data_IF_029626315257
#
_entry.id   IF_029626315257
#
_cell.length_a   1.000
_cell.length_b   1.000
_cell.length_c   1.000
_cell.angle_alpha   90.00
_cell.angle_beta   90.00
_cell.angle_gamma   90.00
#
_symmetry.space_group_name_H-M   'P 1'
#
loop_
_entity.id
_entity.type
_entity.pdbx_description
1 polymer ?
#
# COMPACT_ATOMS: atom_id res chain seq x y z
N UNK A 1 9.41 18.89 2.59
CA UNK A 1 9.02 18.02 3.79
C UNK A 1 8.86 16.75 2.89
N UNK A 2 10.21 15.14 3.78
CA UNK A 2 10.38 14.12 2.84
C UNK A 2 9.10 13.47 2.80
N UNK A 3 9.23 12.51 2.05
CA UNK A 3 8.09 11.72 1.63
C UNK A 3 7.74 10.36 2.53
N UNK A 4 7.69 10.43 4.03
CA UNK A 4 7.39 9.67 5.03
C UNK A 4 7.11 8.43 4.62
N UNK A 5 5.75 9.01 3.93
CA UNK A 5 4.88 7.98 3.40
C UNK A 5 5.03 6.71 3.05
N UNK A 6 5.76 7.34 1.42
CA UNK A 6 6.55 6.13 0.35
C UNK A 6 7.53 4.67 1.31
N UNK A 7 8.24 5.26 2.80
CA UNK A 7 8.56 3.81 3.24
C UNK A 7 7.91 3.18 3.56
N UNK A 8 6.87 3.42 4.68
CA UNK A 8 5.65 3.01 4.94
C UNK A 8 5.09 1.70 3.57
N UNK A 9 4.41 2.63 2.33
CA UNK A 9 4.22 2.03 1.57
C UNK A 9 5.23 0.78 0.92
N UNK A 10 6.45 1.28 1.02
CA UNK A 10 7.07 0.09 0.57
C UNK A 10 7.21 -1.11 1.07
N UNK A 11 7.20 -1.17 2.18
CA UNK A 11 7.04 -1.97 3.60
C UNK A 11 5.75 -3.06 3.03
N UNK A 12 5.20 -2.10 1.99
CA UNK A 12 3.74 -3.38 1.78
C UNK A 12 3.51 -4.11 0.94
N UNK A 13 4.83 -3.73 0.02
CA UNK A 13 4.73 -4.11 -1.07
C UNK A 13 5.37 -5.76 -1.05
N UNK A 14 4.46 -6.96 -1.71
CA UNK A 14 5.28 -8.42 -1.93
C UNK A 14 6.55 -8.60 -1.87
N UNK A 15 6.95 -9.44 -0.47
CA UNK A 15 7.93 -9.45 0.07
C UNK A 15 8.98 -10.73 -0.96
N UNK A 16 7.82 -11.31 -2.16
CA UNK A 16 8.70 -12.11 -2.92
C UNK A 16 8.61 -13.93 -1.98
N UNK A 17 8.89 -14.64 -2.69
CA UNK A 17 9.49 -16.02 -2.09
C UNK A 17 10.12 -16.28 -0.67
N UNK A 18 10.04 -15.84 0.60
CA UNK A 18 10.86 -15.92 1.63
C UNK A 18 10.60 -17.06 2.41
N UNK A 19 11.63 -17.97 3.00
CA UNK A 19 11.08 -18.95 4.09
C UNK A 19 10.73 -19.08 5.20
N UNK A 20 10.60 -17.72 6.01
CA UNK A 20 10.02 -17.30 6.85
C UNK A 20 8.94 -16.47 7.34
N UNK A 21 8.30 -16.91 6.18
CA UNK A 21 6.93 -16.27 5.96
C UNK A 21 6.02 -16.62 6.87
N UNK A 22 5.36 -15.67 7.63
CA UNK A 22 4.22 -15.31 8.40
C UNK A 22 2.70 -14.29 7.67
N UNK A 23 1.75 -15.09 7.23
CA UNK A 23 0.51 -14.59 7.43
C UNK A 23 0.56 -13.41 7.82
N UNK A 24 0.51 -14.03 9.43
CA UNK A 24 -0.47 -12.96 10.50
C UNK A 24 0.63 -11.58 10.33
N UNK A 25 1.76 -11.85 10.52
CA UNK A 25 3.15 -10.88 10.30
C UNK A 25 2.97 -9.73 9.34
N UNK A 26 2.69 -10.57 8.24
CA UNK A 26 2.71 -9.47 6.83
C UNK A 26 1.32 -9.03 6.64
N UNK A 27 0.35 -9.55 7.25
CA UNK A 27 -1.17 -8.84 7.20
C UNK A 27 -1.13 -7.71 8.14
N UNK A 28 -0.73 -7.77 9.44
CA UNK A 28 -0.71 -6.88 10.13
C UNK A 28 0.37 -5.50 10.16
N UNK A 29 1.44 -5.98 9.30
CA UNK A 29 2.22 -5.15 8.71
C UNK A 29 1.87 -4.13 7.67
N UNK A 30 1.14 -4.86 6.55
CA UNK A 30 0.56 -4.08 5.78
C UNK A 30 -0.60 -2.94 6.29
N UNK A 31 -1.39 -3.71 7.23
CA UNK A 31 -2.20 -2.62 7.71
C UNK A 31 -1.75 -1.20 8.19
N UNK A 32 -1.05 -1.40 9.61
CA UNK A 32 -0.20 -0.84 9.79
C UNK A 32 0.66 0.51 9.33
N UNK A 33 1.22 -0.08 7.88
CA UNK A 33 2.08 0.47 7.50
C UNK A 33 1.25 1.45 6.17
N UNK A 34 -0.49 0.92 5.52
CA UNK A 34 -1.00 1.83 4.86
C UNK A 34 -1.67 2.45 5.82
N UNK A 35 -2.23 2.63 7.14
CA UNK A 35 -2.60 3.41 8.14
C UNK A 35 -1.50 4.98 8.57
N UNK A 36 -0.28 4.51 8.58
CA UNK A 36 0.32 5.84 8.45
C UNK A 36 0.24 6.17 7.25
N UNK A 37 0.52 5.35 5.77
CA UNK A 37 0.19 6.81 4.55
C UNK A 37 -0.44 7.31 4.57
N UNK A 38 -1.93 6.87 5.29
CA UNK A 38 -3.10 7.33 5.03
C UNK A 38 -3.48 8.81 6.08
N UNK A 39 -2.53 9.04 7.49
CA UNK A 39 -2.34 9.37 8.05
C UNK A 39 -1.22 10.87 8.02
N UNK A 40 -0.64 10.84 7.09
CA UNK A 40 0.62 11.59 6.17
C UNK A 40 0.58 12.23 4.90
N UNK A 41 -1.14 12.06 4.74
CA UNK A 41 -1.65 12.96 3.08
C UNK A 41 -2.61 13.44 3.78
N UNK A 42 -3.60 14.74 3.21
CA UNK A 42 -4.86 14.53 3.32
C UNK A 42 -5.65 13.85 1.92
N UNK A 43 -6.45 12.27 2.91
CA UNK A 43 -6.38 11.07 1.56
C UNK A 43 -7.73 11.54 0.68
N UNK A 44 -8.10 11.21 0.02
CA UNK A 44 -8.98 11.39 -1.40
C UNK A 44 -9.97 10.01 -0.83
N UNK A 45 -11.31 9.84 -0.86
CA UNK A 45 -11.98 8.46 -1.25
C UNK A 45 -11.33 7.57 -2.05
N UNK A 46 -10.83 8.35 -3.06
CA UNK A 46 -10.07 6.84 -4.16
C UNK A 46 -8.70 6.05 -3.26
N UNK A 47 -7.87 7.17 -2.45
CA UNK A 47 -7.06 6.79 -1.21
C UNK A 47 -7.22 5.52 -0.45
N UNK A 48 -8.55 5.64 0.08
CA UNK A 48 -9.35 4.94 1.21
C UNK A 48 -9.64 3.93 0.22
N UNK A 49 -10.37 3.79 -0.93
CA UNK A 49 -10.53 2.69 -1.88
C UNK A 49 -9.58 1.63 -1.82
N UNK A 50 -8.57 2.45 -2.60
CA UNK A 50 -6.87 1.66 -2.99
C UNK A 50 -6.23 1.24 -1.98
N UNK A 51 -6.19 1.53 -0.67
CA UNK A 51 -5.93 1.27 0.77
C UNK A 51 -6.48 -0.07 0.88
N UNK A 52 -7.71 0.12 0.62
CA UNK A 52 -8.70 -1.53 0.89
C UNK A 52 -8.57 -2.90 0.22
N UNK A 53 -7.74 -2.57 -1.32
CA UNK A 53 -7.78 -3.26 -2.26
C UNK A 53 -6.12 -3.47 -2.40
N UNK A 54 -5.65 -2.45 -1.76
CA UNK A 54 -4.18 -3.49 -1.48
C UNK A 54 -4.51 -4.65 -0.33
N UNK A 55 -5.28 -4.10 0.67
CA UNK A 55 -5.62 -4.86 1.88
C UNK A 55 -5.79 -6.09 1.43
N UNK A 56 -6.56 -6.23 0.48
CA UNK A 56 -7.58 -7.47 -0.39
C UNK A 56 -6.07 -8.35 -1.00
N UNK A 57 -5.83 -7.61 -1.58
CA UNK A 57 -4.85 -8.29 -2.42
C UNK A 57 -3.21 -8.91 -1.70
N UNK A 58 -3.59 -8.04 -0.52
CA UNK A 58 -2.40 -9.08 0.54
C UNK A 58 -2.70 -10.21 1.04
N UNK A 59 -4.35 -10.22 1.10
CA UNK A 59 -4.80 -11.18 2.06
C UNK A 59 -4.81 -12.42 0.21
N UNK A 60 -4.71 -12.05 -0.76
CA UNK A 60 -5.18 -13.49 -1.38
C UNK A 60 -3.47 -13.53 -1.55
N UNK A 61 -2.70 -12.83 -1.69
CA UNK A 61 -1.25 -13.17 -1.63
C UNK A 61 -0.82 -14.16 -0.40
N UNK A 62 -0.96 -13.76 0.51
CA UNK A 62 -1.59 -14.73 1.64
C UNK A 62 -1.86 -16.05 1.63
N UNK A 63 -2.72 -16.17 1.47
CA UNK A 63 -3.70 -16.95 0.80
C UNK A 63 -2.89 -17.97 -0.10
N UNK A 64 -2.32 -17.70 -1.07
CA UNK A 64 -1.81 -17.92 -2.59
C UNK A 64 -0.33 -18.87 -2.20
N UNK A 65 0.21 -18.20 -0.76
CA UNK A 65 1.73 -18.35 0.01
C UNK A 65 2.14 -19.44 1.08
N UNK A 66 0.39 -19.44 1.88
CA UNK A 66 0.41 -21.14 2.26
C UNK A 66 -0.21 -22.00 1.97
N UNK A 67 -1.06 -21.81 0.55
CA UNK A 67 -1.98 -22.45 0.26
C UNK A 67 -1.62 -23.71 -1.32
N UNK A 68 -1.79 -25.09 -0.88
CA UNK A 68 -1.75 -25.46 -2.62
C UNK A 68 -1.66 -24.80 -3.62
N UNK A 69 -1.56 -23.55 -4.05
CA UNK A 69 -2.27 -22.57 -4.95
C UNK A 69 -0.45 -22.09 -5.53
N UNK A 70 0.53 -22.16 -5.36
CA UNK A 70 1.50 -22.35 -5.94
C UNK A 70 1.68 -21.64 -7.45
N UNK A 71 0.75 -22.11 -8.13
CA UNK A 71 0.43 -21.90 -9.81
C UNK A 71 -0.25 -20.02 -9.63
N UNK A 72 -0.58 -19.68 -8.57
CA UNK A 72 -1.62 -18.36 -8.46
C UNK A 72 -0.17 -17.04 -7.80
N UNK A 73 0.70 -17.95 -6.97
CA UNK A 73 1.63 -17.00 -6.79
C UNK A 73 2.68 -15.90 -7.14
N UNK A 74 2.55 -15.83 -8.46
CA UNK A 74 3.31 -14.51 -9.81
C UNK A 74 1.56 -13.84 -9.73
N UNK A 75 0.32 -14.43 -10.16
CA UNK A 75 -0.61 -13.97 -10.36
C UNK A 75 -0.82 -12.89 -9.26
N UNK A 76 -1.19 -13.55 -7.94
CA UNK A 76 -1.32 -12.75 -6.67
C UNK A 76 0.21 -11.81 -6.05
N UNK A 77 0.83 -12.26 -6.64
CA UNK A 77 2.55 -11.21 -6.17
C UNK A 77 2.26 -9.68 -7.10
N UNK A 78 1.65 -9.83 -8.39
CA UNK A 78 1.57 -8.87 -9.84
C UNK A 78 0.27 -8.19 -9.18
N UNK A 79 -0.56 -8.88 -8.99
CA UNK A 79 -1.81 -8.23 -8.27
C UNK A 79 -1.44 -7.02 -6.97
N UNK A 80 -0.59 -7.76 -6.24
CA UNK A 80 -0.29 -6.80 -5.11
C UNK A 80 0.47 -5.47 -5.15
N UNK A 81 1.11 -6.08 -5.86
CA UNK A 81 2.53 -5.00 -6.39
C UNK A 81 1.51 -3.58 -7.67
N UNK A 82 0.66 -3.45 -8.49
CA UNK A 82 0.11 -2.98 -9.04
C UNK A 82 -0.78 -2.22 -8.22
N UNK A 83 -1.43 -2.71 -7.41
CA UNK A 83 -2.26 -2.05 -5.90
C UNK A 83 -1.85 -1.27 -5.39
N UNK A 84 -0.66 -1.50 -5.38
CA UNK A 84 0.67 -0.46 -4.07
C UNK A 84 1.05 0.44 -4.87
N UNK A 85 1.57 0.43 -6.05
CA UNK A 85 1.48 0.97 -7.10
C UNK A 85 0.63 2.29 -7.79
N UNK A 86 -0.68 1.49 -7.48
CA UNK A 86 -1.79 2.65 -7.93
C UNK A 86 -2.02 3.41 -6.91
N UNK A 87 -1.68 3.08 -5.51
CA UNK A 87 -1.98 3.68 -4.19
C UNK A 87 -1.11 5.20 -4.10
N UNK A 88 0.28 4.53 -4.44
CA UNK A 88 1.52 5.23 -4.80
C UNK A 88 1.25 6.65 -5.27
N UNK A 89 0.94 6.28 -6.46
CA UNK A 89 0.53 7.61 -7.43
C UNK A 89 -0.85 8.42 -6.84
N UNK A 90 -1.78 8.06 -6.01
CA UNK A 90 -2.59 8.84 -5.64
C UNK A 90 -2.39 9.11 -4.36
N UNK A 91 -1.45 8.80 -3.33
CA UNK A 91 -0.63 9.30 -2.17
C UNK A 91 0.73 10.62 -3.10
N UNK A 92 0.91 10.55 -3.73
CA UNK A 92 1.42 11.93 -4.82
C UNK A 92 0.77 12.35 -4.84
N UNK A 93 0.01 11.99 -5.40
CA UNK A 93 -1.40 13.75 -6.32
C UNK A 93 -1.98 14.08 -4.87
N UNK A 94 -2.19 13.31 -3.89
CA UNK A 94 -2.45 13.79 -2.32
C UNK A 94 -1.32 14.95 -1.55
N UNK A 95 -0.07 14.46 -1.72
CA UNK A 95 0.70 14.91 -1.27
C UNK A 95 0.91 16.38 -1.78
N UNK A 96 1.18 16.16 -2.98
CA UNK A 96 1.17 17.67 -4.19
C UNK A 96 0.28 18.49 -4.18
N UNK A 97 -1.34 17.98 -4.16
CA UNK A 97 -2.38 18.96 -3.66
C UNK A 97 -2.20 19.57 -2.21
N UNK A 98 -1.76 18.90 -1.24
CA UNK A 98 -1.82 19.59 0.49
C UNK A 98 -0.60 20.42 0.43
N UNK A 99 0.81 20.44 -0.69
CA UNK A 99 1.38 21.60 -0.71
C UNK A 99 0.88 22.66 -1.51
N UNK A 100 0.40 22.59 -2.18
CA UNK A 100 -0.43 24.29 -3.34
C UNK A 100 -1.43 24.32 -2.11
N UNK A 101 -2.29 23.77 -1.72
CA UNK A 101 -3.46 24.65 -0.72
C UNK A 101 -2.93 24.98 0.19
N UNK A 102 -1.29 24.82 0.82
CA UNK A 102 -0.80 25.86 1.71
C UNK A 102 0.17 26.73 1.38
N UNK A 103 0.24 27.35 0.50
CA UNK A 103 0.57 28.47 -0.75
C UNK A 103 -0.38 29.17 -1.17
N UNK A 104 -1.50 29.82 -0.66
CA UNK A 104 -2.37 30.40 -1.02
C UNK A 104 -1.94 31.57 -0.38
N UNK A 105 -1.12 32.93 -0.63
CA UNK A 105 -1.14 33.79 0.07
C UNK A 105 -2.82 34.70 -0.06
N UNK A 106 -2.77 34.99 1.38
CA UNK A 106 -4.04 35.47 1.58
C UNK A 106 -3.96 37.03 0.51
N UNK A 107 -4.67 37.21 -0.19
CA UNK A 107 -4.92 38.37 -0.92
C UNK A 107 -5.44 40.04 -0.06
#
# INVERSE_FOLDING_TARGET
>A
MTQNWRVFLARSAPPGAILDFSVAEFMLEVAINLRYCLKLVQPTPECIDLAELVLLRARHYSEARMGDKSRLFAETEDALAQATRLLEIELEYCSTRSVKSGCNPVA
#
